data_IF_129922115108
#
_entry.id   IF_129922115108
#
_cell.length_a   1.000
_cell.length_b   1.000
_cell.length_c   1.000
_cell.angle_alpha   90.00
_cell.angle_beta   90.00
_cell.angle_gamma   90.00
#
_symmetry.space_group_name_H-M   'P 1'
#
loop_
_entity.id
_entity.type
_entity.pdbx_description
1 polymer ?
#
# COMPACT_ATOMS: atom_id res chain seq x y z
N UNK A 1 -30.35 8.87 -9.63
CA UNK A 1 -29.00 8.34 -10.36
C UNK A 1 -28.36 7.48 -9.22
N UNK A 2 -27.94 6.22 -9.11
CA UNK A 2 -27.50 5.52 -8.42
C UNK A 2 -25.95 5.38 -8.91
N UNK A 3 -25.33 5.89 -7.06
CA UNK A 3 -23.57 6.06 -7.53
C UNK A 3 -22.85 4.97 -8.32
N UNK A 4 -22.20 5.73 -9.28
CA UNK A 4 -21.86 5.04 -10.44
C UNK A 4 -20.29 4.40 -10.10
N UNK A 5 -19.87 4.61 -8.70
CA UNK A 5 -18.81 4.34 -8.29
C UNK A 5 -18.68 2.98 -8.80
N UNK A 6 -17.16 2.33 -8.82
CA UNK A 6 -17.27 0.84 -8.95
C UNK A 6 -17.39 0.38 -7.87
N UNK A 7 -18.03 -1.18 -7.64
CA UNK A 7 -17.36 -1.81 -6.63
C UNK A 7 -16.45 -2.11 -6.88
N UNK A 8 -15.40 -2.28 -5.12
CA UNK A 8 -14.25 -2.49 -5.65
C UNK A 8 -14.27 -3.72 -4.25
N UNK A 9 -13.55 -5.04 -4.61
CA UNK A 9 -13.50 -5.73 -4.02
C UNK A 9 -11.71 -5.96 -3.28
N UNK A 10 -11.35 -6.13 -2.69
CA UNK A 10 -9.62 -6.45 -2.32
C UNK A 10 -9.41 -7.56 -1.57
N UNK A 11 -8.44 -8.66 -2.19
CA UNK A 11 -8.04 -9.77 -0.95
C UNK A 11 -6.79 -9.62 -1.21
N UNK A 12 -5.97 -9.85 -0.21
CA UNK A 12 -4.34 -10.15 0.13
C UNK A 12 -3.96 -10.87 0.87
N UNK A 13 -3.15 -11.36 0.68
CA UNK A 13 -1.65 -12.36 1.87
C UNK A 13 -0.37 -11.67 1.74
N UNK A 14 0.07 -11.66 3.10
CA UNK A 14 1.03 -10.86 3.33
C UNK A 14 1.43 -11.67 4.15
N UNK A 15 2.88 -12.00 3.72
CA UNK A 15 4.06 -12.72 4.43
C UNK A 15 4.96 -12.17 4.73
N UNK A 16 5.52 -11.56 5.81
CA UNK A 16 6.22 -10.59 6.89
C UNK A 16 7.13 -11.70 7.14
N UNK A 17 8.41 -10.98 7.19
CA UNK A 17 10.22 -11.42 7.31
C UNK A 17 10.92 -10.46 8.11
N UNK A 18 11.41 -10.83 8.84
CA UNK A 18 12.26 -9.85 10.48
C UNK A 18 11.50 -9.18 10.75
N UNK A 19 10.37 -9.47 11.11
CA UNK A 19 9.11 -8.80 11.83
C UNK A 19 7.98 -8.68 11.30
N UNK A 20 6.91 -8.24 11.74
CA UNK A 20 5.74 -8.12 11.07
C UNK A 20 4.94 -6.42 10.58
N UNK A 21 5.62 -5.53 10.78
CA UNK A 21 5.57 -4.01 11.06
C UNK A 21 5.53 -3.53 9.10
N UNK A 22 6.58 -4.65 8.39
CA UNK A 22 5.90 -3.87 6.97
C UNK A 22 4.25 -5.09 6.22
N UNK A 23 3.99 -6.11 6.80
CA UNK A 23 2.94 -7.03 6.67
C UNK A 23 2.07 -6.31 6.73
N UNK A 24 1.96 -5.47 8.23
CA UNK A 24 1.22 -4.77 9.02
C UNK A 24 0.94 -3.39 8.54
N UNK A 25 2.16 -2.46 7.91
CA UNK A 25 1.69 -1.59 7.36
C UNK A 25 0.91 -1.84 5.62
N UNK A 26 1.50 -3.01 5.24
CA UNK A 26 0.28 -3.28 3.91
C UNK A 26 -0.82 -3.43 4.03
N UNK A 27 -1.30 -4.03 5.19
CA UNK A 27 -2.59 -4.82 5.44
C UNK A 27 -3.37 -3.51 5.68
N UNK A 28 -2.78 -2.24 6.41
CA UNK A 28 -3.57 -1.46 6.84
C UNK A 28 -3.70 -0.54 6.06
N UNK A 29 -2.86 -0.25 4.74
CA UNK A 29 -3.06 1.02 3.76
C UNK A 29 -3.14 0.18 2.52
N UNK A 30 -2.87 -0.62 2.06
CA UNK A 30 -2.42 -0.82 0.66
C UNK A 30 -3.79 -0.99 0.47
N UNK A 31 -5.01 -1.48 0.88
CA UNK A 31 -6.69 -1.39 0.27
C UNK A 31 -6.78 -0.03 0.29
N UNK A 32 -6.74 1.09 0.93
CA UNK A 32 -7.25 2.09 0.90
C UNK A 32 -6.44 2.95 -0.60
N UNK A 33 -5.03 3.01 -0.84
CA UNK A 33 -4.67 3.66 -1.48
C UNK A 33 -4.49 3.39 -3.27
N UNK A 34 -4.79 1.60 -3.24
CA UNK A 34 -5.60 1.05 -4.25
C UNK A 34 -7.06 1.39 -4.77
N UNK A 35 -7.44 1.53 -3.55
CA UNK A 35 -9.30 2.01 -4.21
C UNK A 35 -9.53 3.10 -4.33
N UNK A 36 -8.76 4.04 -3.32
CA UNK A 36 -8.07 5.69 -3.93
C UNK A 36 -7.38 5.61 -5.62
N UNK A 37 -6.75 4.88 -5.83
CA UNK A 37 -6.48 5.39 -7.51
C UNK A 37 -7.14 4.97 -8.03
N UNK A 38 -7.86 3.47 -8.38
CA UNK A 38 -8.50 3.39 -8.71
C UNK A 38 -9.89 4.25 -9.08
N UNK A 39 -10.27 4.55 -8.12
CA UNK A 39 -11.58 5.68 -8.42
C UNK A 39 -11.58 6.83 -8.85
N UNK A 40 -9.42 7.45 -8.95
CA UNK A 40 -9.26 9.11 -9.52
C UNK A 40 -8.77 8.70 -10.99
N UNK A 41 -8.24 7.22 -11.82
CA UNK A 41 -8.37 6.93 -12.79
C UNK A 41 -9.34 5.71 -13.36
N UNK A 42 -10.63 6.07 -13.66
CA UNK A 42 -12.05 4.62 -13.94
C UNK A 42 -11.17 5.16 -15.40
N UNK A 43 -11.28 3.47 -15.59
CA UNK A 43 -10.69 2.54 -17.28
C UNK A 43 -9.10 2.43 -16.74
N UNK A 44 -8.45 2.92 -16.28
CA UNK A 44 -7.20 2.47 -16.56
C UNK A 44 -6.57 0.98 -16.28
N UNK A 45 -5.45 0.69 -16.78
CA UNK A 45 -5.59 -0.62 -16.60
C UNK A 45 -4.88 -1.28 -15.48
N UNK A 46 -5.77 -2.13 -14.61
CA UNK A 46 -5.39 -2.33 -13.15
C UNK A 46 -4.12 -3.43 -12.65
N UNK A 47 -3.25 -3.76 -14.04
CA UNK A 47 -2.15 -3.93 -13.63
C UNK A 47 -1.02 -3.37 -13.36
N UNK A 48 -1.07 -2.03 -14.08
CA UNK A 48 -0.17 -1.01 -13.96
C UNK A 48 -0.74 -0.38 -12.99
N UNK A 49 -2.08 0.27 -12.57
CA UNK A 49 -2.44 0.97 -10.90
C UNK A 49 -1.79 -0.19 -9.79
N UNK A 50 -2.28 -1.49 -9.90
CA UNK A 50 -1.36 -2.35 -8.51
C UNK A 50 -0.07 -1.71 -8.88
N UNK A 51 0.43 -2.12 -9.53
CA UNK A 51 2.30 -2.05 -9.80
C UNK A 51 2.64 -0.66 -9.51
N UNK A 52 1.90 0.19 -9.69
CA UNK A 52 2.08 1.88 -9.35
C UNK A 52 1.82 1.76 -7.93
N UNK A 53 0.93 1.33 -7.22
CA UNK A 53 0.76 1.58 -5.80
C UNK A 53 1.71 1.05 -5.15
N UNK A 54 2.03 -0.22 -5.68
CA UNK A 54 2.91 -1.17 -4.69
C UNK A 54 4.37 -0.07 -4.48
N UNK A 55 4.84 -0.02 -5.73
CA UNK A 55 6.17 0.80 -5.92
C UNK A 55 6.10 1.86 -5.39
N UNK A 56 4.93 2.75 -5.32
CA UNK A 56 5.16 3.84 -4.24
C UNK A 56 4.50 3.44 -2.67
N UNK A 57 3.67 2.47 -2.30
CA UNK A 57 4.15 2.32 -0.80
C UNK A 57 5.68 1.48 -0.53
N UNK A 58 6.12 0.83 -1.09
CA UNK A 58 7.79 0.45 -0.68
C UNK A 58 8.42 1.91 -0.66
N UNK A 59 8.67 2.70 -1.84
CA UNK A 59 9.26 3.73 -1.68
C UNK A 59 9.08 4.96 -0.18
N UNK A 60 7.89 4.94 0.06
CA UNK A 60 6.96 5.73 0.84
C UNK A 60 7.58 4.67 2.31
N UNK A 61 7.83 3.21 2.34
CA UNK A 61 8.60 2.54 3.57
C UNK A 61 9.29 2.89 3.67
N UNK A 62 10.47 2.59 2.47
CA UNK A 62 11.58 2.71 2.70
C UNK A 62 12.02 4.62 3.21
N UNK A 63 11.85 5.55 2.69
CA UNK A 63 11.45 6.89 3.30
C UNK A 63 11.15 7.01 4.54
N UNK A 64 10.56 6.44 4.98
CA UNK A 64 10.14 5.83 6.63
C UNK A 64 11.37 5.66 7.43
N UNK A 65 12.11 4.46 6.28
CA UNK A 65 13.18 3.82 6.90
C UNK A 65 14.46 4.50 7.19
N UNK A 66 14.37 5.81 6.00
CA UNK A 66 15.74 6.71 6.05
C UNK A 66 15.56 7.92 6.49
N UNK A 67 14.79 8.27 7.01
CA UNK A 67 13.87 9.57 7.38
C UNK A 67 14.39 9.67 8.63
N UNK A 68 14.78 8.24 9.66
CA UNK A 68 15.16 8.38 11.05
C UNK A 68 16.52 7.99 10.77
N UNK A 69 17.12 7.83 9.96
CA UNK A 69 19.20 7.69 9.52
C UNK A 69 19.06 9.46 9.51
N UNK A 70 18.59 10.21 10.19
CA UNK A 70 19.01 11.59 9.65
C UNK A 70 18.22 12.59 8.26
N UNK A 71 17.90 13.27 8.46
CA UNK A 71 17.03 13.90 7.57
C UNK A 71 15.82 13.26 6.18
N UNK A 72 14.88 14.10 6.64
CA UNK A 72 13.71 15.01 6.11
C UNK A 72 12.56 15.26 6.76
N UNK A 73 12.27 16.66 6.12
CA UNK A 73 10.55 16.69 6.40
C UNK A 73 9.73 15.62 5.68
N UNK A 74 8.81 14.63 6.22
CA UNK A 74 7.52 14.39 5.67
C UNK A 74 6.63 14.83 5.08
N UNK A 75 5.60 15.22 4.37
CA UNK A 75 4.91 15.50 4.20
C UNK A 75 3.84 13.80 4.47
N UNK A 76 2.32 14.38 5.23
CA UNK A 76 1.96 13.88 6.11
C UNK A 76 1.39 13.04 5.03
N UNK A 77 1.61 11.66 5.15
CA UNK A 77 1.06 10.51 4.95
C UNK A 77 0.68 9.98 6.22
N UNK A 78 -0.73 9.33 6.13
CA UNK A 78 -1.02 8.54 7.73
C UNK A 78 -0.15 7.62 8.61
N UNK A 79 0.46 7.18 6.65
CA UNK A 79 1.34 6.17 7.76
C UNK A 79 2.65 6.55 8.38
N UNK A 80 3.02 7.53 8.65
CA UNK A 80 4.52 8.22 9.18
C UNK A 80 3.52 8.70 10.76
N UNK A 81 2.58 8.79 10.99
CA UNK A 81 2.20 9.61 12.08
C UNK A 81 1.95 8.05 13.13
N UNK A 82 1.22 6.66 12.21
CA UNK A 82 0.89 5.74 13.04
C UNK A 82 1.82 5.07 13.32
N UNK A 83 2.63 4.89 12.71
CA UNK A 83 3.87 4.20 13.14
C UNK A 83 4.97 5.16 13.75
N UNK A 84 4.95 5.75 14.70
CA UNK A 84 5.87 6.66 15.58
C UNK A 84 6.32 6.36 16.31
N UNK A 85 6.97 5.33 16.84
CA UNK A 85 7.29 4.41 18.29
C UNK A 85 8.19 4.01 18.35
N UNK A 86 8.89 2.93 17.16
CA UNK A 86 9.86 1.70 16.88
C UNK A 86 10.97 2.09 16.56
N UNK A 87 12.17 2.09 16.87
CA UNK A 87 13.40 3.05 16.27
C UNK A 87 14.02 2.20 15.23
N UNK A 88 14.24 0.67 15.00
CA UNK A 88 14.89 -0.01 14.20
C UNK A 88 13.91 -1.44 13.43
N UNK A 89 12.61 -1.04 13.18
CA UNK A 89 11.66 -2.15 12.24
C UNK A 89 11.92 -2.51 10.87
N UNK A 90 11.82 -1.05 10.45
CA UNK A 90 11.98 -1.24 8.74
C UNK A 90 12.96 -1.19 7.92
N UNK A 91 14.43 -1.29 8.60
CA UNK A 91 15.46 -0.73 7.77
C UNK A 91 15.76 -2.45 7.17
N UNK A 92 15.45 -3.75 7.62
CA UNK A 92 15.39 -5.22 7.71
C UNK A 92 14.33 -6.06 7.55
N UNK A 93 13.49 -5.13 8.03
CA UNK A 93 11.86 -6.20 7.67
C UNK A 93 11.54 -6.05 5.82
N UNK A 94 10.86 -6.79 5.56
CA UNK A 94 10.45 -7.13 4.46
C UNK A 94 8.65 -7.66 5.03
N UNK A 95 8.46 -7.83 3.49
CA UNK A 95 6.79 -8.63 3.45
C UNK A 95 6.89 -9.07 2.04
N UNK A 96 6.17 -10.26 1.40
CA UNK A 96 5.97 -10.85 0.00
C UNK A 96 4.59 -10.19 0.18
N UNK A 97 3.49 -9.90 -1.08
CA UNK A 97 2.44 -10.01 -1.21
C UNK A 97 1.85 -10.79 -2.22
N UNK A 98 0.60 -11.17 -1.93
CA UNK A 98 0.12 -11.73 -3.40
C UNK A 98 -1.59 -10.74 -3.40
N UNK A 99 -2.00 -9.77 -3.86
CA UNK A 99 -3.10 -9.32 -4.22
C UNK A 99 -4.03 -9.76 -4.95
N UNK A 100 -5.43 -10.12 -5.00
CA UNK A 100 -6.51 -10.25 -5.99
C UNK A 100 -7.68 -8.56 -5.84
N UNK A 101 -7.92 -8.07 -7.24
CA UNK A 101 -8.54 -6.90 -7.15
C UNK A 101 -9.57 -7.50 -7.88
N UNK A 102 -10.44 -6.81 -7.04
CA UNK A 102 -12.39 -7.30 -8.58
C UNK A 102 -13.10 -5.78 -8.44
N UNK A 103 -12.97 -5.15 -9.96
CA UNK A 103 -13.74 -4.24 -10.49
C UNK A 103 -14.95 -4.28 -11.32
N UNK A 104 -15.76 -4.32 -10.89
CA UNK A 104 -16.82 -5.30 -11.83
C UNK A 104 -16.95 -6.95 -11.54
N UNK A 105 -17.09 -7.01 -13.03
CA UNK A 105 -16.58 -8.62 -13.23
C UNK A 105 -15.22 -8.55 -14.42
N UNK A 106 -14.36 -8.19 -13.71
CA UNK A 106 -13.02 -8.37 -14.03
C UNK A 106 -12.30 -8.65 -12.64
N UNK A 107 -11.43 -9.82 -12.45
CA UNK A 107 -10.21 -9.70 -11.45
C UNK A 107 -8.52 -9.98 -11.73
N UNK A 108 -8.44 -9.08 -11.05
CA UNK A 108 -6.93 -8.85 -11.23
C UNK A 108 -5.88 -9.16 -10.21
N UNK A 109 -4.69 -10.08 -10.47
CA UNK A 109 -4.01 -10.61 -9.51
C UNK A 109 -2.69 -10.06 -9.76
N UNK A 110 -1.97 -9.67 -8.61
CA UNK A 110 -0.37 -9.07 -8.75
C UNK A 110 0.49 -10.11 -7.69
#
# INVERSE_FOLDING_TARGET
AGDASPNIMMFAVYDGHGGSKVSEACSSFLPDCISKAVRQEPGRDLGEVLKEVHVRMDEDLRKVGQDRAGQTQLRPFPLVSAMAGEPNAFGYMGCTAVTAIIVGNRITVS
#
